data_IF_827480249138
#
_entry.id   IF_827480249138
#
_cell.length_a   1.000
_cell.length_b   1.000
_cell.length_c   1.000
_cell.angle_alpha   90.00
_cell.angle_beta   90.00
_cell.angle_gamma   90.00
#
_symmetry.space_group_name_H-M   'P 1'
#
loop_
_entity.id
_entity.type
_entity.pdbx_description
1 polymer ?
#
# COMPACT_ATOMS: atom_id res chain seq x y z
N UNK A 1 -51.60 -11.77 -36.89
CA UNK A 1 -50.36 -12.73 -36.15
C UNK A 1 -50.90 -12.12 -34.78
N UNK A 2 -51.44 -12.72 -33.98
CA UNK A 2 -51.83 -12.81 -32.51
C UNK A 2 -50.26 -13.52 -31.94
N UNK A 3 -49.71 -12.91 -31.25
CA UNK A 3 -48.69 -12.94 -30.53
C UNK A 3 -49.37 -13.30 -29.25
N UNK A 4 -49.09 -14.45 -28.87
CA UNK A 4 -49.51 -15.60 -28.11
C UNK A 4 -49.21 -14.36 -26.19
N UNK A 5 -50.10 -14.27 -25.82
CA UNK A 5 -49.81 -13.25 -24.63
C UNK A 5 -49.08 -14.03 -23.57
N UNK A 6 -48.93 -15.46 -23.28
CA UNK A 6 -48.05 -16.39 -22.38
C UNK A 6 -47.07 -16.45 -22.92
N UNK A 7 -46.46 -16.42 -24.38
CA UNK A 7 -45.23 -16.75 -25.13
C UNK A 7 -44.34 -15.49 -24.83
N UNK A 8 -45.40 -14.27 -24.88
CA UNK A 8 -44.59 -12.44 -24.52
C UNK A 8 -43.98 -12.57 -22.95
N UNK A 9 -45.13 -12.82 -21.92
CA UNK A 9 -44.44 -13.23 -20.64
C UNK A 9 -43.66 -14.58 -20.19
N UNK A 10 -43.65 -15.50 -20.89
CA UNK A 10 -42.35 -15.91 -20.96
C UNK A 10 -41.29 -15.90 -21.59
N UNK A 11 -41.21 -15.15 -22.43
CA UNK A 11 -39.51 -14.13 -22.97
C UNK A 11 -39.56 -12.94 -21.92
N UNK A 12 -40.47 -12.07 -21.79
CA UNK A 12 -40.23 -11.37 -20.89
C UNK A 12 -39.95 -11.79 -19.43
N UNK A 13 -40.06 -12.99 -18.53
CA UNK A 13 -39.35 -14.00 -17.74
C UNK A 13 -37.99 -14.18 -17.87
N UNK A 14 -37.99 -14.83 -18.79
CA UNK A 14 -36.79 -15.18 -19.18
C UNK A 14 -35.44 -14.02 -19.20
N UNK A 15 -35.90 -13.21 -19.81
CA UNK A 15 -35.05 -11.72 -20.01
C UNK A 15 -34.83 -11.26 -18.96
N UNK A 16 -35.67 -10.53 -17.79
CA UNK A 16 -35.30 -10.41 -16.28
C UNK A 16 -34.57 -11.48 -15.63
N UNK A 17 -34.88 -12.61 -15.89
CA UNK A 17 -33.81 -13.86 -15.36
C UNK A 17 -32.24 -13.88 -15.83
N UNK A 18 -32.25 -13.65 -16.65
CA UNK A 18 -30.93 -13.34 -17.38
C UNK A 18 -30.28 -12.14 -16.96
N UNK A 19 -31.10 -10.81 -16.75
CA UNK A 19 -30.42 -9.42 -16.22
C UNK A 19 -30.09 -9.46 -14.36
N UNK A 20 -31.15 -10.08 -13.87
CA UNK A 20 -30.37 -10.67 -12.55
C UNK A 20 -29.46 -11.58 -12.05
N UNK A 21 -28.88 -12.54 -13.12
CA UNK A 21 -28.25 -13.12 -13.13
C UNK A 21 -26.58 -12.95 -13.94
N UNK A 22 -26.65 -11.75 -14.88
CA UNK A 22 -25.46 -11.16 -15.66
C UNK A 22 -25.38 -9.98 -14.27
N UNK A 23 -26.40 -9.21 -13.19
CA UNK A 23 -26.08 -8.35 -12.28
C UNK A 23 -25.30 -9.32 -10.96
N UNK A 24 -25.80 -10.62 -11.14
CA UNK A 24 -25.59 -11.59 -10.11
C UNK A 24 -24.08 -11.71 -10.47
N UNK A 25 -23.46 -12.04 -11.59
CA UNK A 25 -21.99 -11.93 -11.94
C UNK A 25 -20.98 -11.05 -11.88
N UNK A 26 -21.51 -9.82 -12.04
CA UNK A 26 -20.82 -8.42 -11.61
C UNK A 26 -20.22 -7.95 -10.48
N UNK A 27 -20.93 -9.22 -9.12
CA UNK A 27 -20.65 -8.85 -8.02
C UNK A 27 -19.53 -10.08 -7.66
N UNK A 28 -18.63 -9.92 -8.75
CA UNK A 28 -16.88 -9.82 -8.73
C UNK A 28 -16.39 -9.38 -7.34
N UNK A 29 -17.01 -10.29 -5.96
CA UNK A 29 -16.25 -9.09 -4.67
C UNK A 29 -14.84 -8.99 -5.47
N UNK A 30 -15.01 -7.65 -4.78
CA UNK A 30 -13.63 -7.07 -4.86
C UNK A 30 -13.20 -7.51 -3.03
N UNK A 31 -12.67 -8.90 -3.37
CA UNK A 31 -12.05 -9.09 -1.59
C UNK A 31 -10.73 -7.98 -1.64
N UNK A 32 -10.85 -6.79 -1.00
CA UNK A 32 -9.96 -6.17 -1.06
C UNK A 32 -8.46 -7.24 0.08
N UNK A 33 -7.70 -6.99 -1.08
CA UNK A 33 -6.50 -7.40 -1.04
C UNK A 33 -5.72 -7.49 0.18
N UNK A 34 -5.73 -8.78 1.14
CA UNK A 34 -5.73 -8.86 2.44
C UNK A 34 -3.45 -8.77 2.26
N UNK A 35 -3.19 -9.14 0.81
CA UNK A 35 -1.71 -9.30 0.72
C UNK A 35 -0.64 -8.30 0.36
N UNK A 36 -0.77 -6.64 1.12
CA UNK A 36 -0.59 -5.66 0.69
C UNK A 36 -0.48 -4.49 -0.17
N UNK A 37 -0.28 -3.66 -0.52
CA UNK A 37 -0.63 -3.00 -1.39
C UNK A 37 -0.56 -3.41 -3.57
N UNK A 38 -1.18 -2.81 -3.95
CA UNK A 38 -1.04 -3.53 -5.20
C UNK A 38 -0.22 -2.45 -6.15
N UNK A 39 0.17 -2.85 -7.33
CA UNK A 39 1.42 -2.03 -8.03
C UNK A 39 0.69 -0.34 -8.56
N UNK A 40 -0.83 -0.30 -8.62
CA UNK A 40 -1.14 0.84 -8.60
C UNK A 40 -1.34 1.91 -7.75
N UNK A 41 -0.79 1.27 -6.23
CA UNK A 41 -0.61 2.46 -5.70
C UNK A 41 0.97 2.67 -5.52
N UNK A 42 2.18 2.60 -6.24
CA UNK A 42 3.38 2.70 -6.45
C UNK A 42 3.58 4.49 -6.69
N UNK A 43 2.69 4.94 -7.60
CA UNK A 43 2.75 6.52 -7.83
C UNK A 43 2.55 7.56 -6.63
N UNK A 44 1.01 7.11 -6.27
CA UNK A 44 0.23 7.67 -5.06
C UNK A 44 0.14 7.54 -3.71
N UNK A 45 1.11 5.92 -3.42
CA UNK A 45 0.52 6.01 -2.49
C UNK A 45 0.00 5.26 -1.61
N UNK A 46 -1.59 5.64 -2.56
CA UNK A 46 -2.89 5.12 -1.53
C UNK A 46 -3.09 3.69 -2.22
N UNK A 47 -3.21 3.17 -0.24
CA UNK A 47 -3.80 1.78 -0.50
C UNK A 47 -4.90 1.18 -1.40
N UNK A 48 -5.42 2.22 -2.23
CA UNK A 48 -6.18 1.39 -3.36
C UNK A 48 -7.80 0.69 -2.81
N UNK A 49 -8.43 1.04 -1.46
CA UNK A 49 -9.43 1.33 -0.73
C UNK A 49 -11.04 2.29 -1.24
N UNK A 50 -11.66 1.96 -2.12
CA UNK A 50 -12.47 2.43 -2.60
C UNK A 50 -13.58 3.27 -1.46
N UNK A 51 -13.30 4.88 -1.61
CA UNK A 51 -14.40 5.50 -1.25
C UNK A 51 -14.00 6.21 -0.25
N UNK A 52 -13.03 5.81 0.43
CA UNK A 52 -12.46 6.43 1.91
C UNK A 52 -11.80 7.73 1.62
N UNK A 53 -11.77 8.67 2.52
CA UNK A 53 -10.70 9.74 2.42
C UNK A 53 -9.21 9.36 3.22
N UNK A 54 -8.38 9.78 2.87
CA UNK A 54 -7.05 9.70 3.75
C UNK A 54 -7.63 10.95 4.79
N UNK A 55 -6.67 9.99 5.71
CA UNK A 55 -6.54 11.04 7.01
C UNK A 55 -5.47 12.06 7.12
N UNK A 56 -5.68 13.15 7.45
CA UNK A 56 -5.38 14.49 7.51
C UNK A 56 -4.93 15.01 8.98
N UNK A 57 -5.48 14.08 9.90
CA UNK A 57 -4.58 14.71 11.23
C UNK A 57 -3.21 14.28 11.29
N UNK A 58 -2.71 14.69 12.63
CA UNK A 58 -1.40 14.24 13.11
C UNK A 58 -1.03 12.41 12.88
N UNK A 59 0.16 12.48 12.45
CA UNK A 59 0.26 11.14 12.39
C UNK A 59 0.32 10.30 13.44
N UNK A 60 -0.57 9.03 13.77
CA UNK A 60 0.04 8.68 15.41
C UNK A 60 0.76 7.68 15.46
N UNK A 61 1.80 8.25 14.21
CA UNK A 61 2.77 6.98 14.10
C UNK A 61 4.25 7.43 14.28
N UNK A 62 5.21 7.31 15.05
CA UNK A 62 6.89 7.70 14.87
C UNK A 62 7.06 6.68 13.66
N UNK A 63 7.93 7.86 12.73
CA UNK A 63 8.85 7.58 11.67
C UNK A 63 10.10 7.49 12.37
N UNK A 64 10.73 6.77 12.04
CA UNK A 64 12.58 6.59 12.54
C UNK A 64 13.30 6.16 11.80
N UNK A 65 14.38 7.22 11.21
CA UNK A 65 15.82 6.19 11.04
C UNK A 65 17.09 6.36 12.13
N UNK A 66 17.43 4.85 11.46
CA UNK A 66 18.49 5.03 12.23
C UNK A 66 20.05 5.83 12.12
N UNK A 67 19.92 6.53 10.88
CA UNK A 67 21.10 7.20 10.59
C UNK A 67 20.89 8.08 8.98
N UNK A 68 20.70 9.22 9.88
CA UNK A 68 20.24 10.79 9.00
C UNK A 68 21.29 10.75 8.38
N UNK A 69 22.58 10.94 8.34
CA UNK A 69 24.08 10.98 7.58
C UNK A 69 24.56 9.53 7.27
N UNK A 70 24.44 8.84 6.66
CA UNK A 70 25.26 7.53 6.56
C UNK A 70 26.13 7.61 5.09
N UNK A 71 27.15 7.15 5.85
CA UNK A 71 28.53 7.11 3.98
C UNK A 71 27.89 5.95 3.05
N UNK A 72 28.47 5.90 2.16
CA UNK A 72 28.17 5.04 0.59
C UNK A 72 27.94 4.28 0.77
N UNK A 73 27.13 3.46 0.28
CA UNK A 73 26.57 2.19 0.68
C UNK A 73 25.85 1.79 1.96
N UNK A 74 25.75 2.60 2.63
CA UNK A 74 25.37 2.00 3.75
C UNK A 74 23.86 1.52 3.85
N UNK A 75 23.66 0.56 4.50
CA UNK A 75 21.96 0.29 4.73
C UNK A 75 21.37 0.85 6.06
N UNK A 76 20.22 1.51 5.70
CA UNK A 76 19.45 2.07 6.46
C UNK A 76 17.81 0.95 7.64
N UNK A 77 17.71 1.26 8.29
CA UNK A 77 16.55 0.94 9.00
C UNK A 77 15.69 1.83 9.57
N UNK A 78 14.84 1.74 8.99
CA UNK A 78 13.21 2.27 9.11
C UNK A 78 12.36 1.34 10.16
N UNK A 79 11.95 2.67 10.84
CA UNK A 79 11.24 2.02 12.48
C UNK A 79 9.64 2.75 12.06
N UNK A 80 8.86 2.30 11.96
CA UNK A 80 7.10 3.00 11.90
C UNK A 80 7.03 1.95 13.45
N UNK A 81 6.27 3.02 14.37
CA UNK A 81 5.81 2.48 15.35
C UNK A 81 4.18 3.52 16.16
N UNK A 82 4.03 2.98 16.73
CA UNK A 82 2.49 2.92 17.37
C UNK A 82 3.11 4.10 18.22
N UNK A 83 2.43 5.71 18.73
CA UNK A 83 2.99 6.19 19.85
C UNK A 83 2.07 6.24 21.29
N UNK A 84 1.30 5.08 20.74
CA UNK A 84 0.49 5.03 22.29
C UNK A 84 0.20 3.19 21.93
N UNK A 85 -0.20 2.48 22.76
CA UNK A 85 -0.62 1.12 23.11
C UNK A 85 -1.84 0.79 21.65
N UNK A 86 -2.66 1.13 21.98
CA UNK A 86 -3.65 1.55 20.53
C UNK A 86 -3.49 2.23 19.40
N UNK A 87 -2.24 2.19 19.01
CA UNK A 87 -2.32 2.88 17.88
C UNK A 87 -1.30 1.52 16.93
N UNK A 88 -1.87 0.31 16.27
CA UNK A 88 -1.27 -0.70 16.33
C UNK A 88 -1.42 -0.38 14.30
N UNK A 89 -0.45 -0.96 13.62
CA UNK A 89 -0.18 -0.99 12.21
C UNK A 89 -0.96 -2.32 11.43
N UNK A 90 -1.81 -2.20 11.32
CA UNK A 90 -2.49 -3.18 9.97
C UNK A 90 -1.67 -3.29 8.78
N UNK A 91 -1.55 -2.29 7.91
CA UNK A 91 -0.98 -2.58 7.16
C UNK A 91 0.13 -0.99 6.67
N UNK A 92 1.19 -1.58 5.59
CA UNK A 92 2.30 -0.16 5.54
C UNK A 92 2.34 -0.43 3.95
N UNK A 93 2.90 0.71 3.51
CA UNK A 93 3.48 0.87 2.18
C UNK A 93 4.69 2.03 2.61
N UNK A 94 5.52 1.56 1.77
CA UNK A 94 7.02 2.64 2.05
C UNK A 94 7.54 2.87 0.89
N UNK A 95 8.06 4.22 0.37
CA UNK A 95 8.90 3.91 -0.59
C UNK A 95 10.59 4.94 -0.27
N UNK A 96 11.40 4.56 -0.55
CA UNK A 96 12.86 6.01 -0.58
C UNK A 96 12.73 6.59 -1.70
N UNK A 97 12.49 7.57 -1.36
CA UNK A 97 12.56 8.97 -2.78
C UNK A 97 13.37 10.33 -2.45
N UNK A 98 14.10 10.78 -3.52
CA UNK A 98 15.11 11.88 -3.40
C UNK A 98 13.82 13.78 -3.16
N UNK A 99 12.41 13.18 -3.74
CA UNK A 99 11.51 13.88 -3.88
C UNK A 99 9.98 12.91 -4.20
N UNK A 100 9.10 13.74 -4.76
CA UNK A 100 7.91 13.16 -5.10
C UNK A 100 8.21 12.31 -6.40
N UNK A 101 9.37 11.83 -7.01
CA UNK A 101 10.20 11.62 -7.72
C UNK A 101 9.80 9.91 -7.97
N UNK A 102 10.54 9.19 -8.73
CA UNK A 102 9.96 7.45 -8.92
C UNK A 102 11.26 6.98 -7.40
N UNK A 103 10.27 6.02 -7.21
CA UNK A 103 11.43 4.96 -5.85
C UNK A 103 13.02 4.66 -6.13
N UNK A 104 14.16 4.82 -5.11
CA UNK A 104 15.40 4.33 -5.02
C UNK A 104 15.68 3.32 -4.47
N UNK A 105 16.42 2.77 -4.74
CA UNK A 105 17.20 1.53 -3.81
C UNK A 105 16.38 0.38 -3.78
N UNK A 106 16.23 -0.47 -2.52
CA UNK A 106 15.67 -1.76 -2.60
C UNK A 106 15.12 -1.86 -1.08
N UNK A 107 14.27 -3.02 -0.34
CA UNK A 107 14.28 -3.16 0.87
C UNK A 107 14.69 -4.57 1.21
N UNK A 108 15.23 -4.73 1.92
CA UNK A 108 15.92 -6.37 2.21
C UNK A 108 14.63 -6.70 3.09
N UNK A 109 14.01 -7.74 2.82
CA UNK A 109 12.93 -8.72 3.52
C UNK A 109 13.04 -10.39 3.64
N UNK A 110 14.16 -10.76 3.30
CA UNK A 110 14.03 -11.65 2.98
C UNK A 110 13.72 -12.92 3.77
N UNK A 111 13.69 -12.39 5.57
CA UNK A 111 13.34 -13.04 7.02
C UNK A 111 12.57 -12.49 7.46
N UNK A 112 11.40 -11.46 7.02
CA UNK A 112 10.21 -10.94 7.28
C UNK A 112 9.48 -11.58 7.53
N UNK A 113 8.45 -12.37 8.11
CA UNK A 113 7.37 -12.31 8.19
C UNK A 113 6.22 -11.33 8.13
N UNK A 114 6.28 -10.42 8.48
CA UNK A 114 5.67 -9.49 8.37
C UNK A 114 5.62 -8.12 7.24
N UNK A 115 7.37 -8.05 6.20
CA UNK A 115 6.94 -7.14 5.21
C UNK A 115 6.99 -8.44 4.18
N UNK A 116 6.52 -7.82 2.36
CA UNK A 116 7.35 -7.92 1.33
C UNK A 116 7.36 -6.65 0.49
N UNK A 117 8.22 -7.58 -0.51
CA UNK A 117 8.26 -6.04 -1.65
C UNK A 117 7.41 -6.24 -2.71
N UNK A 118 7.13 -5.25 -3.35
CA UNK A 118 6.51 -5.22 -4.78
C UNK A 118 7.45 -4.35 -5.50
N UNK A 119 7.30 -4.43 -7.27
CA UNK A 119 8.46 -4.00 -8.10
C UNK A 119 7.57 -2.34 -8.23
N UNK A 120 8.06 -1.27 -7.76
CA UNK A 120 7.13 -0.16 -8.58
C UNK A 120 8.81 0.78 -9.65
N UNK A 121 7.83 1.66 -10.62
CA UNK A 121 8.66 2.44 -11.54
C UNK A 121 10.41 2.18 -11.27
N UNK A 122 11.00 2.55 -11.54
CA UNK A 122 12.55 2.91 -11.16
C UNK A 122 13.16 1.57 -11.03
N UNK A 123 12.80 0.74 -10.27
CA UNK A 123 13.71 -0.27 -9.98
C UNK A 123 12.88 -2.16 -9.54
N UNK A 124 13.44 -2.84 -8.98
CA UNK A 124 13.08 -4.01 -8.47
C UNK A 124 13.17 -3.89 -6.80
N UNK A 125 12.16 -4.66 -6.03
CA UNK A 125 12.01 -4.77 -4.52
C UNK A 125 12.12 -3.29 -4.07
N UNK A 126 11.77 -2.36 -4.75
CA UNK A 126 11.82 -0.61 -4.21
C UNK A 126 10.74 -0.53 -3.55
N UNK A 127 9.73 -1.41 -3.22
CA UNK A 127 8.64 -0.85 -2.81
C UNK A 127 8.54 -1.63 -1.44
N UNK A 128 8.88 -1.84 -0.10
CA UNK A 128 7.76 -2.45 1.15
C UNK A 128 6.32 -2.40 1.47
N UNK A 129 5.55 -3.60 1.55
CA UNK A 129 5.00 -3.73 2.36
C UNK A 129 4.42 -4.59 2.93
N UNK A 130 3.23 -4.92 4.01
CA UNK A 130 2.92 -5.89 4.52
C UNK A 130 1.81 -7.06 3.94
N UNK A 131 2.45 -8.07 4.83
CA UNK A 131 2.08 -9.28 3.52
C UNK A 131 0.73 -10.34 4.49
N UNK A 132 0.37 -9.52 5.36
CA UNK A 132 -1.20 -9.61 6.09
C UNK A 132 -1.67 -8.48 6.83
N UNK A 133 -3.04 -8.00 7.57
CA UNK A 133 -3.59 -7.14 8.04
C UNK A 133 -3.26 -7.18 9.43
N UNK A 134 -2.42 -7.95 9.93
CA UNK A 134 -2.75 -8.82 11.91
C UNK A 134 -1.63 -7.41 11.90
N UNK A 135 -2.04 -7.26 13.51
CA UNK A 135 -2.40 -5.72 13.85
C UNK A 135 -0.29 -5.80 14.74
N UNK A 136 0.07 -4.73 14.24
CA UNK A 136 1.76 -4.98 14.59
C UNK A 136 2.21 -3.82 15.53
N UNK A 137 2.77 -3.42 16.50
CA UNK A 137 3.37 -2.51 17.36
C UNK A 137 4.12 -1.55 16.70
N UNK A 138 5.14 -2.26 15.81
CA UNK A 138 6.42 -2.28 14.84
C UNK A 138 6.56 -2.60 14.04
N UNK A 139 6.86 -1.56 13.31
CA UNK A 139 7.53 -2.32 11.60
C UNK A 139 8.99 -2.04 11.37
N UNK A 140 9.93 -2.77 11.32
CA UNK A 140 11.20 -2.70 10.90
C UNK A 140 11.55 -3.12 9.50
N UNK A 141 12.65 -2.18 8.46
CA UNK A 141 12.48 -2.43 7.62
C UNK A 141 13.68 -2.34 7.43
N UNK A 142 14.66 -3.13 6.19
CA UNK A 142 16.13 -2.47 6.32
C UNK A 142 16.44 -1.98 4.50
N UNK A 143 16.64 -0.82 4.53
CA UNK A 143 16.43 -0.46 2.71
C UNK A 143 18.10 -0.36 2.52
N UNK A 144 18.59 -1.01 1.22
CA UNK A 144 19.23 -0.90 0.56
C UNK A 144 19.56 -0.01 -0.48
N UNK A 145 20.49 1.28 -0.21
CA UNK A 145 20.85 2.76 -1.11
C UNK A 145 21.24 1.94 -2.70
N UNK A 146 20.91 2.30 -3.63
CA UNK A 146 21.74 2.37 -5.40
C UNK A 146 22.84 2.54 -4.18
N UNK A 147 23.73 1.19 -5.43
CA UNK A 147 25.64 1.21 -5.18
C UNK A 147 25.67 2.90 -6.11
N UNK A 148 26.99 3.45 -4.77
CA UNK A 148 27.61 4.56 -5.21
C UNK A 148 26.77 5.67 -4.68
N UNK A 149 25.03 5.58 -3.96
CA UNK A 149 24.28 6.73 -4.14
C UNK A 149 25.23 7.53 -2.90
N UNK A 150 25.03 9.32 -3.84
CA UNK A 150 24.79 10.18 -2.58
C UNK A 150 23.81 11.35 -3.36
N UNK A 151 23.74 12.11 -2.65
CA UNK A 151 22.33 12.57 -2.40
C UNK A 151 20.95 12.88 -1.27
N UNK A 152 20.79 13.19 -1.09
CA UNK A 152 19.56 13.34 -0.54
C UNK A 152 18.05 12.35 -0.52
N UNK A 153 17.28 11.89 0.61
CA UNK A 153 16.24 11.13 0.43
C UNK A 153 15.50 11.06 1.98
N UNK A 154 14.08 11.00 1.58
CA UNK A 154 13.19 10.71 2.76
C UNK A 154 12.61 9.06 2.30
N UNK A 155 12.23 8.52 3.31
CA UNK A 155 10.93 7.25 3.09
C UNK A 155 9.15 8.29 2.85
N UNK A 156 9.10 7.82 2.26
CA UNK A 156 7.52 8.34 1.96
C UNK A 156 6.63 7.20 3.02
N UNK A 157 6.04 7.40 3.54
CA UNK A 157 5.51 6.23 4.30
C UNK A 157 3.57 6.31 4.06
N UNK A 158 3.07 5.41 3.93
CA UNK A 158 1.64 5.07 4.27
C UNK A 158 1.51 4.23 5.45
N UNK A 159 0.36 4.46 6.27
CA UNK A 159 0.44 3.58 7.15
C UNK A 159 -1.38 3.70 7.42
N UNK A 160 -1.63 2.58 7.28
CA UNK A 160 -3.36 2.00 7.55
C UNK A 160 -3.26 1.01 9.29
N UNK A 161 -4.13 2.07 9.83
CA UNK A 161 -4.60 1.35 10.95
C UNK A 161 -5.90 0.29 11.29
N UNK A 162 -6.61 -0.02 10.25
CA UNK A 162 -7.87 -0.22 9.36
C UNK A 162 -7.93 -0.20 8.15
N UNK A 163 -8.83 -0.61 7.37
CA UNK A 163 -9.29 -0.54 6.09
C UNK A 163 -9.96 0.69 6.04
N UNK A 164 -10.33 1.34 6.52
CA UNK A 164 -11.03 2.73 6.68
C UNK A 164 -9.51 4.37 7.05
N UNK A 165 -9.24 4.01 7.69
CA UNK A 165 -8.42 4.78 8.82
C UNK A 165 -6.49 4.28 8.41
N UNK A 166 -6.50 5.56 7.31
CA UNK A 166 -5.08 5.50 7.33
C UNK A 166 -4.54 6.87 6.89
N UNK A 167 -3.05 7.13 6.54
CA UNK A 167 -2.52 8.20 6.38
C UNK A 167 -1.27 7.83 5.29
N UNK A 168 -1.58 8.74 4.23
CA UNK A 168 -1.05 8.23 2.82
C UNK A 168 0.07 9.08 3.03
N UNK A 169 1.46 8.88 2.32
CA UNK A 169 2.68 9.47 1.64
C UNK A 169 2.90 10.59 3.31
N UNK A 170 3.01 10.34 4.48
CA UNK A 170 4.07 10.89 5.15
C UNK A 170 5.49 11.00 5.11
N UNK A 171 6.05 11.89 5.07
CA UNK A 171 7.55 11.67 5.18
C UNK A 171 8.12 11.63 6.36
N UNK A 172 9.55 10.88 6.27
CA UNK A 172 10.34 10.76 7.62
C UNK A 172 11.57 12.20 7.15
N UNK A 173 12.25 12.42 8.38
CA UNK A 173 13.31 13.67 8.11
C UNK A 173 14.17 13.19 7.01
N UNK A 174 15.01 13.88 6.00
CA UNK A 174 15.67 13.91 5.19
C UNK A 174 17.07 13.58 5.81
N UNK A 175 17.34 12.60 4.76
CA UNK A 175 18.61 11.40 4.86
C UNK A 175 19.78 12.03 4.27
N UNK A 176 20.77 12.31 4.02
CA UNK A 176 21.78 12.99 3.24
C UNK A 176 23.01 11.80 3.43
N UNK A 177 23.56 10.97 2.16
CA UNK A 177 24.39 10.00 1.84
C UNK A 177 25.18 11.24 1.45
N UNK A 178 26.74 10.98 1.97
CA UNK A 178 27.97 11.94 1.69
C UNK A 178 29.38 10.91 1.42
#
# INVERSE_FOLDING_TARGET
FKINLTCYLFVQKMWTFLQIFCLALISCVVKGRQDGAPMEACLTLHPGHSGQPQQYTPLPFDLLVDNPEPEVDDKLKLTIRGKSPEDKIAGFLVQAREKCETPIGKFDVQNSKIAKTIDCPGGVENTATHVNPNLKDEVNLTWVPPSGYKGHMSFFVTVAKDKDTFWVARTTETVWYY
#
